data_IF_619117345961
#
_entry.id   IF_619117345961
#
_cell.length_a   1.000
_cell.length_b   1.000
_cell.length_c   1.000
_cell.angle_alpha   90.00
_cell.angle_beta   90.00
_cell.angle_gamma   90.00
#
_symmetry.space_group_name_H-M   'P 1'
#
loop_
_entity.id
_entity.type
_entity.pdbx_description
1 polymer ?
#
# COMPACT_ATOMS: atom_id res chain seq x y z
N UNK A 1 13.17 19.18 -7.28
CA UNK A 1 12.93 17.72 -8.24
C UNK A 1 12.44 18.11 -9.51
N UNK A 2 11.21 18.47 -10.41
CA UNK A 2 10.89 18.65 -11.20
C UNK A 2 11.89 19.35 -12.23
N UNK A 3 13.06 20.11 -12.03
CA UNK A 3 13.75 20.62 -12.96
C UNK A 3 14.67 19.66 -12.90
N UNK A 4 15.43 18.74 -12.10
CA UNK A 4 15.78 17.81 -12.46
C UNK A 4 15.56 16.54 -13.56
N UNK A 5 14.46 16.25 -13.07
CA UNK A 5 13.98 14.90 -13.95
C UNK A 5 13.64 15.35 -15.45
N UNK A 6 13.49 16.77 -15.23
CA UNK A 6 13.22 17.32 -16.97
C UNK A 6 14.19 17.33 -18.02
N UNK A 7 15.61 17.50 -16.96
CA UNK A 7 16.81 17.55 -17.89
C UNK A 7 17.48 15.86 -17.44
N UNK A 8 16.93 14.93 -17.29
CA UNK A 8 17.01 13.52 -17.30
C UNK A 8 17.58 12.89 -16.05
N UNK A 9 17.10 13.68 -15.05
CA UNK A 9 18.02 13.29 -14.25
C UNK A 9 17.08 11.63 -13.70
N UNK A 10 17.35 10.57 -13.66
CA UNK A 10 16.83 9.60 -13.08
C UNK A 10 16.02 8.92 -11.88
N UNK A 11 15.33 9.14 -12.00
CA UNK A 11 14.30 9.02 -10.70
C UNK A 11 14.24 7.72 -9.81
N UNK A 12 14.89 6.23 -10.42
CA UNK A 12 15.64 5.54 -9.21
C UNK A 12 16.65 5.92 -8.73
N UNK A 13 17.40 7.26 -8.63
CA UNK A 13 18.77 7.21 -8.30
C UNK A 13 18.60 7.38 -6.92
N UNK A 14 19.20 6.62 -5.79
CA UNK A 14 19.81 6.46 -4.24
C UNK A 14 19.99 7.64 -3.79
N UNK A 15 19.63 7.98 -2.31
CA UNK A 15 20.13 8.89 -1.68
C UNK A 15 21.44 8.02 -1.12
N UNK A 16 22.38 9.25 -0.27
CA UNK A 16 23.60 8.70 0.26
C UNK A 16 23.34 7.50 0.85
N UNK A 17 22.26 7.09 2.06
CA UNK A 17 21.65 6.32 2.43
C UNK A 17 21.55 5.18 1.92
N UNK A 18 21.66 4.59 0.63
CA UNK A 18 20.93 3.50 -0.30
C UNK A 18 19.62 4.05 -0.21
N UNK A 19 18.97 4.98 -0.06
CA UNK A 19 17.08 4.92 -0.15
C UNK A 19 16.81 5.59 -1.23
N UNK A 20 15.66 5.38 -2.02
CA UNK A 20 14.81 5.03 -3.38
C UNK A 20 14.47 7.10 -2.97
N UNK A 21 14.43 7.59 -4.17
CA UNK A 21 14.03 8.79 -3.64
C UNK A 21 12.17 8.56 -3.78
N UNK A 22 11.54 8.21 -4.30
CA UNK A 22 10.02 7.72 -3.74
C UNK A 22 10.50 7.05 -2.32
N UNK A 23 11.09 6.84 -1.52
CA UNK A 23 11.11 5.95 -0.24
C UNK A 23 11.43 7.80 0.54
N UNK A 24 12.22 8.12 0.10
CA UNK A 24 11.94 9.82 0.91
C UNK A 24 11.52 10.71 1.05
N UNK A 25 10.46 10.93 -0.37
CA UNK A 25 9.24 11.31 -0.40
C UNK A 25 8.31 11.30 0.19
N UNK A 26 7.99 9.90 0.36
CA UNK A 26 7.32 8.78 1.03
C UNK A 26 7.18 9.72 2.77
N UNK A 27 8.23 9.07 3.30
CA UNK A 27 8.80 9.68 4.25
C UNK A 27 8.70 10.95 4.97
N UNK A 28 8.81 11.91 4.22
CA UNK A 28 8.49 13.25 4.25
C UNK A 28 6.75 13.63 3.89
N UNK A 29 6.02 12.72 3.47
CA UNK A 29 5.05 13.02 3.59
C UNK A 29 4.73 14.16 2.01
N UNK A 30 5.45 14.13 1.31
CA UNK A 30 5.27 14.86 0.05
C UNK A 30 4.94 14.47 -1.72
N UNK A 31 3.20 14.42 -0.96
CA UNK A 31 2.99 13.27 -1.71
C UNK A 31 2.96 13.67 -3.46
N UNK A 32 2.94 15.08 -3.82
CA UNK A 32 3.52 15.54 -5.28
C UNK A 32 4.84 15.26 -5.71
N UNK A 33 5.89 14.99 -4.89
CA UNK A 33 7.28 14.58 -5.06
C UNK A 33 7.00 12.81 -5.73
N UNK A 34 5.90 12.44 -5.06
CA UNK A 34 6.01 10.43 -5.10
C UNK A 34 5.20 10.75 -6.61
N UNK A 35 4.06 11.10 -6.81
CA UNK A 35 3.37 10.89 -7.99
C UNK A 35 4.54 11.55 -9.05
N UNK A 36 5.09 12.46 -9.25
CA UNK A 36 6.14 13.20 -9.97
C UNK A 36 7.42 12.46 -10.21
N UNK A 37 7.80 11.73 -8.91
CA UNK A 37 8.76 10.49 -9.59
C UNK A 37 8.33 9.15 -9.94
N UNK A 38 7.26 8.77 -10.05
CA UNK A 38 6.30 7.61 -10.38
C UNK A 38 5.79 8.10 -11.76
N UNK A 39 5.29 9.37 -12.56
CA UNK A 39 4.95 10.02 -13.82
C UNK A 39 6.44 9.87 -14.59
N UNK A 40 7.66 10.17 -14.13
CA UNK A 40 8.49 10.01 -14.59
C UNK A 40 10.06 8.83 -14.60
N UNK A 41 8.79 7.45 -14.37
CA UNK A 41 9.53 6.30 -14.20
C UNK A 41 10.40 5.87 -13.34
N UNK A 42 10.09 6.28 -12.03
CA UNK A 42 10.47 5.38 -10.67
C UNK A 42 9.71 4.37 -10.85
N UNK A 43 10.34 3.39 -10.42
CA UNK A 43 10.18 1.53 -9.77
C UNK A 43 8.73 1.73 -8.66
N UNK A 44 8.01 2.01 -9.23
CA UNK A 44 6.57 1.95 -8.00
C UNK A 44 6.80 0.71 -7.21
N UNK A 45 6.88 -0.38 -7.47
CA UNK A 45 7.15 -1.84 -6.99
C UNK A 45 9.00 -2.28 -6.28
N UNK A 46 9.55 -1.10 -6.35
CA UNK A 46 11.25 -1.36 -5.72
C UNK A 46 10.79 -0.93 -3.84
N UNK A 47 11.91 -2.38 -3.09
CA UNK A 47 11.81 -2.58 -1.70
C UNK A 47 12.29 -1.23 -1.60
N UNK A 48 11.37 -0.37 -0.54
CA UNK A 48 12.31 1.26 0.17
C UNK A 48 12.84 1.17 0.88
N UNK A 49 13.40 0.79 1.73
CA UNK A 49 14.41 -0.04 2.54
C UNK A 49 14.87 -1.47 3.76
N UNK A 50 14.00 -2.12 3.26
CA UNK A 50 14.17 -3.48 3.61
C UNK A 50 14.28 -4.06 2.14
N UNK A 51 15.32 -5.44 2.10
CA UNK A 51 14.40 -7.04 0.98
C UNK A 51 13.17 -7.63 1.63
N UNK A 52 12.51 -6.79 2.25
CA UNK A 52 11.07 -7.69 2.95
C UNK A 52 10.16 -7.46 1.57
N UNK A 53 9.63 -8.49 1.03
CA UNK A 53 8.93 -8.34 -0.38
C UNK A 53 7.41 -7.60 -0.42
N UNK A 54 7.14 -7.54 0.89
CA UNK A 54 5.73 -6.81 0.40
C UNK A 54 5.91 -4.64 0.94
N UNK A 55 7.46 -4.58 1.36
CA UNK A 55 7.43 -3.04 1.31
C UNK A 55 8.02 -2.00 0.08
N UNK A 56 6.46 -1.68 -0.27
CA UNK A 56 6.80 -1.03 -1.54
C UNK A 56 6.17 0.46 -0.91
N UNK A 57 6.05 1.67 -2.22
CA UNK A 57 5.60 2.73 -1.86
C UNK A 57 4.05 2.34 -0.88
N UNK A 58 3.10 1.29 -1.93
CA UNK A 58 1.87 1.48 -1.78
C UNK A 58 1.74 0.94 0.14
N UNK A 59 2.79 -0.43 0.28
CA UNK A 59 2.64 -0.24 2.00
C UNK A 59 2.37 0.67 2.82
N UNK A 60 3.41 1.63 2.87
CA UNK A 60 2.94 3.16 3.51
C UNK A 60 1.92 3.91 3.51
N UNK A 61 1.18 3.78 2.62
CA UNK A 61 -0.03 4.75 2.13
C UNK A 61 -1.46 4.00 2.38
N UNK A 62 -1.11 2.26 2.25
CA UNK A 62 -2.30 1.29 2.50
C UNK A 62 -2.60 1.03 4.15
N UNK A 63 -1.31 0.93 4.94
CA UNK A 63 -1.03 0.54 6.32
C UNK A 63 -1.79 1.96 7.38
N UNK A 64 -1.82 3.47 6.65
CA UNK A 64 -2.38 4.45 7.54
C UNK A 64 -3.62 4.67 6.65
N UNK A 65 -4.24 4.02 5.78
CA UNK A 65 -5.46 4.12 5.33
C UNK A 65 -5.45 4.79 4.36
N UNK A 66 -4.80 5.63 3.74
CA UNK A 66 -4.68 7.02 2.95
C UNK A 66 -5.07 6.71 1.11
N UNK A 67 -6.53 6.38 1.30
CA UNK A 67 -6.89 5.26 0.25
C UNK A 67 -6.80 6.23 -1.21
N UNK A 68 -6.85 6.97 -1.16
CA UNK A 68 -6.74 8.07 -2.09
C UNK A 68 -5.53 7.69 -3.03
N UNK A 69 -4.47 7.94 -2.27
CA UNK A 69 -2.76 8.25 -2.67
C UNK A 69 -3.18 6.45 -2.95
N UNK A 70 -3.28 5.32 -2.00
CA UNK A 70 -3.60 3.87 -2.57
C UNK A 70 -4.29 3.46 -3.90
N UNK A 71 -5.42 4.35 -4.12
CA UNK A 71 -6.06 4.15 -5.21
C UNK A 71 -5.35 4.44 -6.34
N UNK A 72 -4.86 5.40 -6.84
CA UNK A 72 -3.73 6.24 -7.45
C UNK A 72 -2.34 5.64 -7.82
N UNK A 73 -1.78 4.96 -6.81
CA UNK A 73 -0.80 4.35 -7.10
C UNK A 73 -1.38 2.75 -7.62
N UNK A 74 -2.43 1.80 -7.53
CA UNK A 74 -3.41 1.00 -7.72
C UNK A 74 -3.05 1.30 -9.67
N UNK A 75 -3.76 2.79 -9.57
CA UNK A 75 -3.86 3.13 -11.40
C UNK A 75 -2.79 2.76 -11.84
N UNK A 76 -1.32 3.30 -11.82
CA UNK A 76 -0.42 3.53 -11.66
C UNK A 76 0.66 1.94 -11.96
N UNK A 77 -0.02 0.77 -11.00
CA UNK A 77 0.79 -0.23 -11.43
C UNK A 77 1.35 -0.85 -10.28
N UNK A 78 1.05 -0.08 -9.10
CA UNK A 78 1.92 -0.68 -7.77
C UNK A 78 0.84 -1.86 -7.59
N UNK A 79 1.62 -2.63 -7.43
CA UNK A 79 1.13 -4.57 -6.75
C UNK A 79 0.64 -4.92 -5.21
N UNK A 80 -0.22 -4.72 -5.47
CA UNK A 80 -0.75 -4.79 -3.88
C UNK A 80 -0.64 -6.28 -3.55
N UNK A 81 -0.66 -7.47 -4.11
CA UNK A 81 -0.26 -9.10 -3.99
C UNK A 81 0.62 -9.39 -3.34
N UNK A 82 1.98 -8.78 -3.38
CA UNK A 82 3.60 -8.60 -2.47
C UNK A 82 2.96 -9.19 -1.09
N UNK A 83 3.72 -10.08 -0.50
CA UNK A 83 3.98 -11.05 0.56
C UNK A 83 4.32 -10.64 1.30
N UNK A 84 4.19 -10.63 2.77
CA UNK A 84 5.46 -11.14 3.94
C UNK A 84 6.37 -11.87 3.44
N UNK A 85 7.16 -11.61 3.63
CA UNK A 85 8.58 -12.92 3.58
C UNK A 85 8.43 -13.57 4.71
N UNK A 86 8.22 -14.64 4.90
CA UNK A 86 7.74 -15.79 6.40
C UNK A 86 8.18 -17.20 6.02
N UNK A 87 8.49 -17.72 6.74
CA UNK A 87 8.78 -19.45 6.70
C UNK A 87 7.11 -20.00 6.34
N UNK A 88 6.90 -21.28 5.59
CA UNK A 88 6.06 -22.25 5.80
C UNK A 88 5.59 -22.55 7.05
N UNK A 89 4.26 -22.27 7.27
CA UNK A 89 3.48 -22.64 8.32
C UNK A 89 3.65 -21.70 9.79
N UNK A 90 4.26 -20.58 9.31
CA UNK A 90 4.41 -19.64 10.31
C UNK A 90 2.76 -18.67 9.76
N UNK A 91 2.42 -17.87 10.97
CA UNK A 91 0.84 -17.21 10.70
C UNK A 91 1.10 -15.69 9.84
N UNK A 92 2.92 -15.88 9.21
CA UNK A 92 2.83 -14.49 8.41
C UNK A 92 2.53 -14.97 7.02
N UNK A 93 3.14 -16.67 6.87
CA UNK A 93 2.94 -17.29 5.82
C UNK A 93 1.90 -16.98 4.39
N UNK A 94 1.97 -15.99 3.39
CA UNK A 94 1.23 -16.11 2.35
C UNK A 94 0.76 -14.85 2.37
N UNK A 95 0.61 -13.62 3.70
CA UNK A 95 -0.09 -12.98 3.73
C UNK A 95 0.17 -11.72 2.98
N UNK A 96 -1.08 -11.33 2.45
CA UNK A 96 -0.77 -9.80 1.76
C UNK A 96 -1.12 -8.52 2.27
N UNK A 97 -0.38 -8.02 2.98
CA UNK A 97 -0.78 -6.69 3.99
C UNK A 97 -1.64 -5.49 3.47
N UNK A 98 -1.33 -5.25 2.02
CA UNK A 98 -2.04 -4.44 1.26
C UNK A 98 -3.56 -4.52 1.38
N UNK A 99 -3.53 -5.67 0.42
CA UNK A 99 -4.36 -6.42 0.02
C UNK A 99 -5.46 -6.33 1.45
N UNK A 100 -4.71 -6.86 2.54
CA UNK A 100 -5.53 -6.92 4.02
C UNK A 100 -5.82 -5.50 4.07
N UNK A 101 -5.30 -4.43 4.47
CA UNK A 101 -5.21 -3.12 4.88
C UNK A 101 -6.71 -2.80 3.67
N UNK A 102 -6.77 -2.78 2.16
CA UNK A 102 -7.78 -2.30 1.53
C UNK A 102 -8.85 -2.58 2.12
N UNK A 103 -9.21 -3.84 2.06
CA UNK A 103 -10.57 -5.27 2.22
C UNK A 103 -10.63 -4.50 4.04
N UNK A 104 -9.89 -4.81 4.80
CA UNK A 104 -10.05 -4.71 6.77
C UNK A 104 -9.73 -3.28 7.47
N UNK A 105 -9.55 -2.39 7.07
CA UNK A 105 -9.10 -1.45 7.54
C UNK A 105 -10.32 -0.60 8.30
N UNK A 106 -10.19 -0.17 8.97
CA UNK A 106 -11.74 -0.10 10.10
C UNK A 106 -11.47 1.54 10.15
N UNK A 107 -11.95 1.88 8.55
CA UNK A 107 -12.41 3.46 8.58
C UNK A 107 -13.41 3.66 9.16
N UNK A 108 -13.97 5.34 9.73
CA UNK A 108 -15.31 6.05 9.97
C UNK A 108 -15.07 7.40 9.26
N UNK A 109 -14.52 7.48 8.62
CA UNK A 109 -14.46 8.91 7.47
C UNK A 109 -14.60 8.99 6.72
N UNK A 110 -16.34 9.25 6.09
CA UNK A 110 -17.43 8.98 4.92
C UNK A 110 -16.31 9.24 3.97
N UNK A 111 -15.36 10.27 3.54
CA UNK A 111 -14.46 10.42 2.14
C UNK A 111 -13.44 9.74 2.04
N UNK A 112 -12.60 8.91 2.98
CA UNK A 112 -11.79 7.65 3.25
C UNK A 112 -12.89 6.46 2.83
N UNK A 113 -13.83 6.45 3.41
CA UNK A 113 -14.45 4.99 3.41
C UNK A 113 -15.13 4.97 1.76
N UNK A 114 -15.14 6.24 1.14
CA UNK A 114 -15.61 5.99 -0.61
C UNK A 114 -14.38 5.79 -1.44
N UNK A 115 -13.12 6.34 -0.59
CA UNK A 115 -11.98 5.81 -1.46
C UNK A 115 -11.72 4.82 -0.95
N UNK A 116 -11.46 4.04 0.16
CA UNK A 116 -11.50 2.70 0.34
C UNK A 116 -12.50 1.59 -0.74
N UNK A 117 -13.79 1.90 -0.50
CA UNK A 117 -14.53 0.99 -1.53
C UNK A 117 -14.05 1.26 -2.97
N UNK A 118 -13.46 2.18 -3.60
CA UNK A 118 -12.86 2.34 -5.18
C UNK A 118 -11.49 1.60 -5.05
N UNK A 119 -10.81 1.27 -4.09
CA UNK A 119 -9.62 0.48 -3.88
C UNK A 119 -10.06 -1.18 -3.67
N UNK A 120 -11.13 -1.44 -3.06
CA UNK A 120 -12.11 -3.19 -3.23
C UNK A 120 -11.98 -3.28 -4.17
N UNK A 121 -13.03 -2.59 -4.92
CA UNK A 121 -13.64 -2.32 -6.42
C UNK A 121 -12.66 -2.21 -7.34
N UNK A 122 -11.55 -1.50 -7.30
CA UNK A 122 -10.26 -2.09 -7.92
C UNK A 122 -9.04 -3.25 -8.04
N UNK A 123 -9.31 -3.80 -6.47
CA UNK A 123 -8.77 -5.62 -6.29
C UNK A 123 -9.55 -6.52 -6.91
N UNK A 124 -10.84 -6.47 -6.75
CA UNK A 124 -12.59 -7.36 -7.50
C UNK A 124 -11.78 -7.30 -8.91
N UNK A 125 -12.29 -6.50 -9.53
CA UNK A 125 -11.92 -5.93 -10.84
C UNK A 125 -10.49 -6.60 -11.50
N UNK A 126 -9.47 -6.90 -10.99
CA UNK A 126 -8.03 -6.93 -11.49
C UNK A 126 -8.16 -9.02 -10.60
N UNK A 127 -9.09 -9.45 -9.67
CA UNK A 127 -9.39 -11.02 -9.67
C UNK A 127 -8.73 -11.01 -8.30
N UNK A 128 -8.38 -9.91 -7.45
CA UNK A 128 -7.51 -10.36 -5.93
C UNK A 128 -8.69 -10.42 -4.70
N UNK A 129 -8.80 -11.57 -4.39
CA UNK A 129 -10.21 -11.92 -3.72
C UNK A 129 -9.58 -11.21 -2.16
N UNK A 130 -10.67 -11.14 -0.84
CA UNK A 130 -10.23 -10.83 0.36
C UNK A 130 -9.11 -12.05 0.68
N UNK A 131 -8.45 -11.97 1.35
CA UNK A 131 -7.89 -13.17 2.16
C UNK A 131 -8.17 -13.21 3.55
N UNK A 132 -8.53 -14.57 3.77
CA UNK A 132 -9.13 -15.19 5.22
C UNK A 132 -8.39 -15.04 6.17
N UNK A 133 -7.19 -14.28 6.25
CA UNK A 133 -6.36 -13.88 7.36
C UNK A 133 -6.23 -12.05 7.07
N UNK A 134 -6.67 -11.66 8.43
CA UNK A 134 -6.93 -10.15 8.31
C UNK A 134 -5.56 -9.57 8.80
N UNK A 135 -4.50 -9.91 9.20
CA UNK A 135 -3.43 -9.61 9.98
C UNK A 135 -3.43 -8.72 10.66
N UNK A 136 -3.04 -7.39 11.21
CA UNK A 136 -3.19 -6.89 12.41
C UNK A 136 -4.88 -6.15 12.82
N UNK A 137 -5.86 -6.31 11.53
CA UNK A 137 -7.08 -6.04 11.75
C UNK A 137 -7.88 -6.31 12.36
N UNK A 138 -7.68 -7.87 12.52
CA UNK A 138 -8.27 -8.61 13.59
C UNK A 138 -8.25 -8.12 14.74
N UNK A 139 -7.05 -7.73 15.00
CA UNK A 139 -6.90 -7.65 16.67
C UNK A 139 -7.24 -5.69 16.81
N UNK A 140 -7.12 -5.30 15.90
CA UNK A 140 -7.60 -3.68 15.93
C UNK A 140 -8.74 -3.73 15.83
N UNK A 141 -9.60 -4.50 15.57
CA UNK A 141 -11.39 -4.36 15.89
C UNK A 141 -11.38 -5.04 16.58
N UNK A 142 -11.60 -5.98 16.76
CA UNK A 142 -11.60 -6.71 18.24
C UNK A 142 -11.77 -5.71 19.35
N UNK A 143 -10.50 -4.83 19.27
CA UNK A 143 -10.31 -3.78 20.61
C UNK A 143 -11.13 -2.69 20.07
N UNK A 144 -11.56 -2.30 19.23
CA UNK A 144 -12.95 -1.30 19.38
C UNK A 144 -14.01 -2.11 19.32
N UNK A 145 -13.86 -3.09 19.33
CA UNK A 145 -15.58 -4.15 19.53
C UNK A 145 -16.60 -4.32 18.48
N UNK A 146 -15.60 -3.80 17.16
CA UNK A 146 -16.14 -4.30 16.03
C UNK A 146 -16.41 -5.51 15.45
N UNK A 147 -16.77 -5.92 14.55
CA UNK A 147 -16.60 -7.32 13.99
C UNK A 147 -15.24 -7.01 13.26
N UNK A 148 -14.73 -8.41 13.56
CA UNK A 148 -13.12 -9.12 13.55
C UNK A 148 -12.79 -10.45 12.78
N UNK A 149 -13.94 -10.95 11.91
CA UNK A 149 -13.59 -11.82 10.89
C UNK A 149 -14.21 -11.57 9.99
N UNK A 150 -13.31 -12.16 9.06
CA UNK A 150 -13.67 -11.21 7.58
C UNK A 150 -15.34 -11.68 7.15
N UNK A 151 -16.03 -12.88 7.57
CA UNK A 151 -17.21 -12.81 7.15
C UNK A 151 -18.00 -11.74 7.60
N UNK A 152 -17.75 -11.45 9.02
CA UNK A 152 -18.69 -10.77 9.44
C UNK A 152 -18.85 -8.75 8.93
N UNK A 153 -17.08 -8.95 8.55
CA UNK A 153 -17.28 -7.66 7.72
C UNK A 153 -17.72 -7.05 6.61
N UNK A 154 -18.68 -6.17 6.33
CA UNK A 154 -19.46 -5.63 4.76
C UNK A 154 -17.96 -5.13 4.04
N UNK A 155 -18.33 -5.55 2.42
CA UNK A 155 -17.50 -5.33 1.14
C UNK A 155 -18.26 -3.33 1.13
N UNK A 156 -17.44 -3.03 1.06
CA UNK A 156 -17.97 -1.15 0.36
C UNK A 156 -18.16 -1.19 -0.66
#
# INVERSE_FOLDING_TARGET
LKLLLDRGGDPNTMSSNDEQLTYVATLHHVWPNVQLLIERGANINQPLYSDDDYNAVLSWYSKYADFEEVYWLLQHGADPTRKIKADPGTPNYGRMPMVEDIYYADVIKPDVIEWQRKCQHWLRDHDIPRTNEMGRWARYRQGLGHPYKPEDIPLL
#
